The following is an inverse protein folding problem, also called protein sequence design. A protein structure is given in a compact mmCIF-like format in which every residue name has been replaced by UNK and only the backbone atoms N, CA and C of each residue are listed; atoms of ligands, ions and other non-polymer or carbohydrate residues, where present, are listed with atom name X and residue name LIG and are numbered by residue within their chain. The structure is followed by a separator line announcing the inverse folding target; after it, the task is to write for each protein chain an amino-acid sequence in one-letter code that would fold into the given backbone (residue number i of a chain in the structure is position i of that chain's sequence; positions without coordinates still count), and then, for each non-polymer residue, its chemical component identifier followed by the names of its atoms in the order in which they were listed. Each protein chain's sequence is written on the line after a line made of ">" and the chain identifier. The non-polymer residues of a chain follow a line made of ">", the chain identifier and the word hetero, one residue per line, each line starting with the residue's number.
data_IF_828589342920
#
_entry.id   IF_828589342920
#
_cell.length_a   1.000
_cell.length_b   1.000
_cell.length_c   1.000
_cell.angle_alpha   90.00
_cell.angle_beta   90.00
_cell.angle_gamma   90.00
#
_symmetry.space_group_name_H-M   'P 1'
#
loop_
_entity.id
_entity.type
_entity.pdbx_description
1 polymer ?
#
# COMPACT_ATOMS: atom_id res chain seq x y z
N UNK A 1 5.85 13.26 20.76
CA UNK A 1 5.47 14.41 19.83
C UNK A 1 4.60 14.68 18.83
N UNK A 2 4.36 15.33 18.02
CA UNK A 2 3.02 15.55 17.53
C UNK A 2 2.74 13.85 16.22
N UNK A 3 1.82 13.03 16.13
CA UNK A 3 1.73 12.66 15.55
C UNK A 3 2.15 11.25 15.37
N UNK A 4 2.98 10.67 17.13
CA UNK A 4 4.13 9.66 17.01
C UNK A 4 3.85 8.48 17.00
N UNK A 5 2.06 8.41 16.98
CA UNK A 5 1.00 6.98 17.25
C UNK A 5 1.19 6.68 15.54
N UNK A 6 1.24 7.58 14.87
CA UNK A 6 1.12 7.02 13.14
C UNK A 6 2.98 6.10 13.22
N UNK A 7 3.44 6.12 13.78
CA UNK A 7 4.55 5.09 12.96
C UNK A 7 4.88 3.80 14.55
N UNK A 8 3.78 3.87 15.23
CA UNK A 8 3.94 2.71 15.72
C UNK A 8 2.88 1.50 15.23
N UNK A 9 3.25 0.40 15.41
CA UNK A 9 3.07 -0.66 14.89
C UNK A 9 1.27 -1.05 15.42
N UNK A 10 0.47 -1.35 14.41
CA UNK A 10 -0.50 -1.86 14.44
C UNK A 10 -0.68 -3.42 14.30
N UNK A 11 -1.60 -4.14 14.76
CA UNK A 11 -2.14 -5.33 14.82
C UNK A 11 -3.24 -5.30 14.02
N UNK A 12 -3.09 -6.39 12.94
CA UNK A 12 -4.47 -6.22 12.35
C UNK A 12 -4.88 -7.99 11.58
N UNK A 13 -5.64 -8.40 12.06
CA UNK A 13 -5.71 -9.95 11.94
C UNK A 13 -4.61 -10.56 12.88
N UNK A 14 -3.88 -10.97 11.81
CA UNK A 14 -2.90 -12.19 11.77
C UNK A 14 -1.56 -11.34 12.23
N UNK A 15 -1.80 -10.43 11.17
CA UNK A 15 -0.50 -9.78 10.55
C UNK A 15 0.18 -8.62 12.06
N UNK A 16 1.16 -8.06 12.61
CA UNK A 16 1.58 -7.10 12.65
C UNK A 16 2.17 -6.01 11.44
N UNK A 17 1.28 -4.73 11.15
CA UNK A 17 1.82 -3.94 10.38
C UNK A 17 3.10 -2.83 10.94
N UNK A 18 4.19 -2.48 10.63
CA UNK A 18 5.04 -1.91 11.15
C UNK A 18 4.67 -0.43 11.63
N UNK A 19 3.60 0.23 10.68
CA UNK A 19 3.35 1.48 11.24
C UNK A 19 2.00 1.90 10.76
N UNK A 20 1.10 2.81 10.50
CA UNK A 20 -0.40 3.52 10.23
C UNK A 20 -0.26 3.91 9.44
N UNK A 21 0.32 4.09 8.53
CA UNK A 21 0.41 4.63 7.29
C UNK A 21 -0.19 3.37 6.02
N UNK A 22 -0.80 4.05 5.02
CA UNK A 22 -1.33 3.15 4.35
C UNK A 22 -1.71 3.66 3.18
N UNK A 23 -0.40 3.28 1.47
CA UNK A 23 -1.05 3.73 0.18
C UNK A 23 -2.93 3.02 -0.10
N UNK A 24 -3.33 4.00 -0.03
CA UNK A 24 -4.58 3.61 -0.75
C UNK A 24 -4.80 3.23 -1.81
N UNK A 25 -5.47 2.34 -2.22
CA UNK A 25 -6.12 2.05 -3.32
C UNK A 25 -6.55 3.22 -4.61
N UNK A 26 -5.53 3.06 -5.52
CA UNK A 26 -6.06 4.37 -6.78
C UNK A 26 -5.79 3.54 -7.90
N UNK A 27 -6.78 4.17 -9.32
CA UNK A 27 -7.19 3.52 -10.64
C UNK A 27 -5.59 4.04 -11.28
N UNK A 28 -4.62 2.67 -11.25
CA UNK A 28 -3.41 3.49 -12.28
C UNK A 28 -3.44 3.01 -13.90
N UNK A 29 -3.02 3.98 -14.72
CA UNK A 29 -3.44 3.98 -16.33
C UNK A 29 -2.16 2.56 -16.86
N UNK A 30 -1.65 1.84 -16.06
CA UNK A 30 -0.47 0.37 -16.55
C UNK A 30 -1.06 -0.46 -16.56
N UNK A 31 -2.10 -0.96 -16.35
CA UNK A 31 -3.43 -2.06 -16.84
C UNK A 31 -2.54 -2.08 -18.57
N UNK A 32 -2.76 -3.65 -18.46
CA UNK A 32 -3.37 -3.76 -20.15
C UNK A 32 -4.71 -3.59 -20.83
N UNK A 33 -4.71 -3.22 -21.77
CA UNK A 33 -6.05 -3.25 -22.19
C UNK A 33 -6.79 -4.61 -22.34
N UNK A 34 -7.28 -5.05 -21.05
CA UNK A 34 -7.92 -6.73 -20.13
C UNK A 34 -7.79 -6.29 -18.65
N UNK A 35 -7.00 -5.29 -18.16
CA UNK A 35 -6.93 -5.15 -16.41
C UNK A 35 -5.78 -6.06 -16.02
N UNK A 36 -4.94 -6.93 -16.68
CA UNK A 36 -3.59 -7.35 -16.21
C UNK A 36 -2.51 -6.36 -15.50
N UNK A 37 -2.12 -7.20 -15.04
CA UNK A 37 -1.00 -6.10 -14.84
C UNK A 37 0.41 -6.00 -15.26
N UNK A 38 1.33 -4.93 -15.11
CA UNK A 38 2.63 -5.24 -16.26
C UNK A 38 3.66 -5.13 -15.22
N UNK A 39 4.67 -5.23 -15.99
CA UNK A 39 6.55 -4.88 -15.22
C UNK A 39 6.48 -3.41 -14.73
N UNK A 40 6.01 -2.51 -15.49
CA UNK A 40 5.50 -1.27 -14.50
C UNK A 40 4.73 -1.01 -13.46
N UNK A 41 4.10 -1.45 -13.89
CA UNK A 41 3.23 -1.57 -12.46
C UNK A 41 3.42 -2.00 -10.92
N UNK A 42 4.35 -3.18 -11.27
CA UNK A 42 4.91 -4.12 -10.16
C UNK A 42 6.07 -3.42 -9.33
N UNK A 43 6.82 -2.53 -10.82
CA UNK A 43 8.08 -1.30 -10.30
C UNK A 43 7.38 -0.47 -9.25
N UNK A 44 6.31 -0.31 -9.67
CA UNK A 44 5.70 1.12 -8.87
C UNK A 44 5.34 0.92 -7.19
N UNK A 45 5.35 -0.27 -7.07
CA UNK A 45 5.00 -0.88 -5.71
C UNK A 45 6.11 -1.18 -5.05
#
# INVERSE_FOLDING_TARGET
>A
MAFEAMFQPIQIGKLTIRNRVLSTAHAEVYATDGGMTTDRYVKYY
#
